data_IF_044374775862
#
_entry.id   IF_044374775862
#
_cell.length_a   1.000
_cell.length_b   1.000
_cell.length_c   1.000
_cell.angle_alpha   90.00
_cell.angle_beta   90.00
_cell.angle_gamma   90.00
#
_symmetry.space_group_name_H-M   'P 1'
#
loop_
_entity.id
_entity.type
_entity.pdbx_description
1 polymer ?
#
# COMPACT_ATOMS: atom_id res chain seq x y z
N UNK A 1 16.30 11.87 -41.69
CA UNK A 1 16.44 12.21 -40.43
C UNK A 1 15.23 12.79 -39.62
N UNK A 2 14.30 13.44 -40.13
CA UNK A 2 12.81 14.01 -38.91
C UNK A 2 12.17 12.65 -38.37
N UNK A 3 12.00 11.73 -38.69
CA UNK A 3 11.41 10.39 -38.68
C UNK A 3 12.19 9.74 -36.94
N UNK A 4 13.08 9.32 -37.16
CA UNK A 4 14.35 9.27 -36.00
C UNK A 4 14.21 10.03 -35.01
N UNK A 5 14.06 11.58 -35.09
CA UNK A 5 14.30 12.46 -34.41
C UNK A 5 13.05 12.12 -33.50
N UNK A 6 11.63 12.11 -34.18
CA UNK A 6 10.41 11.95 -33.38
C UNK A 6 10.24 10.77 -32.44
N UNK A 7 10.98 9.77 -32.70
CA UNK A 7 11.26 8.39 -32.13
C UNK A 7 12.29 8.54 -30.67
N UNK A 8 13.35 9.27 -30.87
CA UNK A 8 14.19 9.29 -30.05
C UNK A 8 12.75 10.63 -29.17
N UNK A 9 12.66 11.75 -29.37
CA UNK A 9 11.96 12.51 -28.74
C UNK A 9 11.00 11.86 -27.87
N UNK A 10 10.12 11.16 -28.86
CA UNK A 10 8.76 10.24 -27.61
C UNK A 10 9.38 8.96 -26.74
N UNK A 11 10.57 8.24 -27.20
CA UNK A 11 11.17 7.76 -25.84
C UNK A 11 11.84 8.20 -24.71
N UNK A 12 12.38 9.25 -24.86
CA UNK A 12 12.97 10.38 -24.46
C UNK A 12 11.66 11.01 -23.26
N UNK A 13 10.19 11.48 -23.80
CA UNK A 13 9.02 11.87 -23.09
C UNK A 13 8.34 10.38 -22.15
N UNK A 14 8.93 9.22 -22.51
CA UNK A 14 7.93 8.30 -21.98
C UNK A 14 8.80 7.78 -20.97
N UNK A 15 10.03 7.83 -20.85
CA UNK A 15 11.46 7.09 -20.01
C UNK A 15 11.43 8.51 -18.97
N UNK A 16 10.88 9.73 -19.11
CA UNK A 16 10.86 11.29 -18.42
C UNK A 16 9.19 11.16 -17.79
N UNK A 17 8.47 10.61 -18.24
CA UNK A 17 7.28 10.24 -17.95
C UNK A 17 7.18 9.39 -16.90
N UNK A 18 8.05 8.23 -16.87
CA UNK A 18 8.03 6.88 -16.15
C UNK A 18 9.09 7.44 -14.86
N UNK A 19 10.11 8.28 -15.34
CA UNK A 19 11.03 9.09 -13.81
C UNK A 19 9.48 9.89 -13.13
N UNK A 20 8.79 10.60 -14.05
CA UNK A 20 7.91 11.53 -13.05
C UNK A 20 6.76 10.90 -11.78
N UNK A 21 6.84 9.68 -12.89
CA UNK A 21 5.47 8.91 -11.51
C UNK A 21 6.25 8.27 -10.69
N UNK A 22 7.42 7.70 -11.19
CA UNK A 22 8.35 7.06 -10.09
C UNK A 22 8.60 7.81 -8.58
N UNK A 23 9.50 8.98 -9.10
CA UNK A 23 9.70 9.81 -8.10
C UNK A 23 7.81 9.83 -6.84
N UNK A 24 6.71 10.76 -7.77
CA UNK A 24 5.46 10.91 -7.13
C UNK A 24 4.84 9.72 -6.06
N UNK A 25 4.97 8.53 -6.73
CA UNK A 25 5.02 7.06 -6.07
C UNK A 25 6.26 7.00 -4.85
N UNK A 26 7.26 7.32 -4.99
CA UNK A 26 8.22 7.02 -3.55
C UNK A 26 7.98 7.94 -2.95
N UNK A 27 7.82 9.86 -3.45
CA UNK A 27 6.69 10.49 -2.33
C UNK A 27 6.21 10.10 -1.45
N UNK A 28 4.80 9.97 -2.31
CA UNK A 28 3.91 9.28 -1.82
C UNK A 28 3.89 8.06 -0.78
N UNK A 29 4.88 7.54 -1.00
CA UNK A 29 4.77 6.21 0.34
C UNK A 29 5.47 6.74 1.43
N UNK A 30 6.74 7.28 0.89
CA UNK A 30 7.75 8.20 2.26
C UNK A 30 6.91 9.31 3.01
N UNK A 31 5.73 9.89 2.51
CA UNK A 31 4.27 10.75 3.36
C UNK A 31 3.50 9.81 3.91
N UNK A 32 3.44 8.79 3.82
CA UNK A 32 2.46 7.71 4.27
C UNK A 32 2.77 7.18 5.62
N UNK A 33 4.65 6.76 5.39
CA UNK A 33 5.02 5.95 6.50
C UNK A 33 5.21 7.44 7.41
N UNK A 34 5.92 8.55 6.98
CA UNK A 34 6.10 9.76 8.08
C UNK A 34 4.56 10.24 8.72
N UNK A 35 3.46 9.82 7.77
CA UNK A 35 2.15 10.14 8.64
C UNK A 35 1.80 9.51 9.96
N UNK A 36 1.97 8.16 9.15
CA UNK A 36 2.02 7.29 10.57
C UNK A 36 2.97 7.47 11.84
N UNK A 37 4.11 7.65 11.99
CA UNK A 37 4.75 7.64 12.85
C UNK A 37 5.01 9.07 13.24
N UNK A 38 4.04 10.18 12.64
CA UNK A 38 3.52 11.88 13.04
C UNK A 38 2.68 11.64 14.41
N UNK A 39 1.75 10.02 14.60
CA UNK A 39 0.85 9.60 15.60
C UNK A 39 1.60 9.59 16.53
N UNK A 40 1.00 9.95 17.71
CA UNK A 40 1.16 9.73 18.79
C UNK A 40 1.14 8.25 19.30
N UNK A 41 1.82 7.28 20.45
CA UNK A 41 1.50 5.97 20.70
C UNK A 41 0.54 5.36 20.58
N UNK A 42 -0.79 6.17 21.24
CA UNK A 42 -2.36 5.73 21.43
C UNK A 42 -3.21 5.67 20.40
N UNK A 43 -2.84 6.99 19.29
CA UNK A 43 -3.36 7.16 18.41
C UNK A 43 -2.58 6.14 17.02
N UNK A 44 -1.69 5.86 17.54
CA UNK A 44 -1.04 4.48 16.70
C UNK A 44 -1.21 3.34 16.97
N UNK A 45 -1.51 3.05 18.16
CA UNK A 45 -2.04 1.89 18.59
C UNK A 45 -3.98 1.53 18.17
N UNK A 46 -4.22 2.77 18.56
CA UNK A 46 -6.04 2.39 17.54
C UNK A 46 -5.74 2.37 16.39
N UNK A 47 -5.18 2.96 15.18
CA UNK A 47 -5.34 2.70 14.15
C UNK A 47 -4.73 2.06 13.68
N UNK A 48 -3.41 0.97 14.06
CA UNK A 48 -2.78 -0.18 13.79
C UNK A 48 -2.70 -1.39 14.90
N UNK A 49 -3.60 -1.29 15.84
CA UNK A 49 -3.39 -2.33 16.89
C UNK A 49 -1.94 -2.92 17.21
N UNK A 50 -1.20 -1.93 16.73
CA UNK A 50 0.38 -2.64 18.24
C UNK A 50 1.14 -1.34 18.08
N UNK A 51 2.27 -1.21 19.59
CA UNK A 51 2.86 -0.11 19.21
C UNK A 51 4.15 0.06 18.16
N UNK A 52 4.51 0.98 17.98
CA UNK A 52 5.66 1.48 16.82
C UNK A 52 6.56 0.77 16.90
N UNK A 53 7.15 -0.32 18.65
CA UNK A 53 7.99 -0.38 18.69
C UNK A 53 7.81 -1.91 18.35
N UNK A 54 7.02 -2.56 18.52
CA UNK A 54 6.54 -3.92 17.61
C UNK A 54 6.33 -3.91 16.32
N UNK A 55 5.87 -2.60 15.43
CA UNK A 55 5.56 -2.83 14.14
C UNK A 55 6.76 -2.42 13.88
N UNK A 56 8.10 -1.67 13.89
CA UNK A 56 9.24 -2.12 13.50
C UNK A 56 9.96 -3.47 13.41
N UNK A 57 9.73 -4.10 14.94
CA UNK A 57 10.46 -5.48 15.10
C UNK A 57 9.65 -6.33 13.98
N UNK A 58 8.29 -6.22 13.80
CA UNK A 58 7.62 -7.07 12.72
C UNK A 58 8.02 -6.81 10.97
N UNK A 59 8.34 -5.75 11.00
CA UNK A 59 9.06 -5.16 9.82
C UNK A 59 10.45 -5.99 9.77
N UNK A 60 11.29 -6.22 10.70
CA UNK A 60 12.45 -6.89 10.44
C UNK A 60 12.54 -8.14 10.68
N UNK A 61 11.50 -8.82 11.06
CA UNK A 61 11.29 -10.15 10.94
C UNK A 61 10.99 -10.66 9.65
N UNK A 62 9.58 -10.16 8.86
CA UNK A 62 9.54 -9.54 7.83
C UNK A 62 10.01 -9.64 6.35
N UNK A 63 11.35 -8.91 6.63
CA UNK A 63 12.26 -8.26 5.74
C UNK A 63 12.95 -9.22 4.86
N UNK A 64 13.26 -10.32 5.67
CA UNK A 64 14.01 -11.57 4.85
C UNK A 64 12.92 -12.33 4.44
N UNK A 65 12.02 -12.52 4.55
CA UNK A 65 10.97 -13.81 3.99
C UNK A 65 10.11 -12.64 2.93
N UNK A 66 10.34 -12.03 2.89
CA UNK A 66 10.01 -10.83 1.40
C UNK A 66 10.95 -10.83 -0.09
N UNK A 67 10.64 -11.18 -0.97
CA UNK A 67 11.45 -11.24 -1.99
C UNK A 67 12.00 -9.96 -2.11
N UNK A 68 13.17 -9.93 -2.03
CA UNK A 68 13.62 -9.01 -2.88
C UNK A 68 13.55 -8.08 -4.15
N UNK A 69 12.59 -7.02 -4.06
CA UNK A 69 12.35 -7.28 -5.73
C UNK A 69 13.47 -6.35 -6.37
N UNK A 70 14.13 -7.10 -7.70
CA UNK A 70 14.58 -6.54 -8.60
C UNK A 70 14.91 -5.00 -8.75
N UNK A 71 13.27 -4.82 -8.48
CA UNK A 71 12.69 -3.15 -9.25
C UNK A 71 12.79 -2.48 -7.85
N UNK A 72 14.12 -1.22 -8.29
CA UNK A 72 13.58 0.18 -7.53
C UNK A 72 12.14 0.85 -7.54
N UNK A 73 11.24 0.11 -7.71
CA UNK A 73 9.93 0.89 -7.90
C UNK A 73 8.98 0.02 -6.97
N UNK A 74 9.58 -0.73 -5.55
CA UNK A 74 8.92 -1.39 -5.38
C UNK A 74 8.26 -0.88 -3.66
N UNK A 75 6.68 -0.60 -3.31
CA UNK A 75 6.25 -0.43 -1.96
C UNK A 75 7.30 -0.94 -1.19
N UNK A 76 7.88 -0.55 -0.12
CA UNK A 76 8.54 -0.68 1.05
C UNK A 76 7.61 -1.64 1.79
N UNK A 77 8.77 -2.69 2.72
CA UNK A 77 7.94 -3.58 3.62
C UNK A 77 7.40 -2.75 4.53
N UNK A 78 7.63 -1.27 5.27
CA UNK A 78 6.91 -1.09 6.33
C UNK A 78 5.97 -0.47 5.98
N UNK A 79 5.66 -0.07 4.09
CA UNK A 79 4.37 0.66 3.83
C UNK A 79 2.96 -0.60 3.28
N UNK A 80 4.11 -1.91 3.01
CA UNK A 80 3.15 -2.84 3.15
C UNK A 80 2.54 -3.39 4.43
N UNK A 81 3.18 -3.20 5.42
CA UNK A 81 2.73 -3.60 6.96
C UNK A 81 2.11 -3.07 7.26
N UNK A 82 2.32 -1.51 7.12
CA UNK A 82 0.54 -0.45 7.45
C UNK A 82 -0.12 -0.66 7.20
N UNK A 83 -0.31 -1.15 5.62
CA UNK A 83 -1.57 -1.02 4.96
C UNK A 83 -2.09 -2.32 5.44
N UNK A 84 -1.33 -3.66 5.39
CA UNK A 84 -2.44 -4.68 6.20
C UNK A 84 -2.44 -4.50 7.64
N UNK A 85 -1.87 -4.09 8.51
CA UNK A 85 -2.41 -3.45 9.79
C UNK A 85 -3.23 -2.65 9.74
N UNK A 86 -3.89 -1.49 9.26
CA UNK A 86 -4.73 -1.15 9.16
C UNK A 86 -5.92 -1.41 8.53
N UNK A 87 -5.99 -2.17 7.61
CA UNK A 87 -7.42 -3.17 6.57
C UNK A 87 -7.68 -4.16 8.27
N UNK A 88 -6.63 -4.97 8.43
CA UNK A 88 -6.40 -5.65 10.16
C UNK A 88 -7.77 -5.09 10.71
N UNK A 89 -7.03 -3.80 11.24
CA UNK A 89 -7.53 -2.79 12.49
C UNK A 89 -8.81 -2.42 12.15
N UNK A 90 -9.40 -2.43 10.89
CA UNK A 90 -10.56 -1.56 10.48
C UNK A 90 -11.62 -2.88 10.71
N UNK A 91 -11.40 -4.14 10.95
CA UNK A 91 -12.20 -5.00 10.80
C UNK A 91 -13.11 -5.54 9.27
N UNK A 92 -12.24 -5.30 8.62
CA UNK A 92 -13.13 -5.59 7.19
C UNK A 92 -13.01 -6.86 6.58
N UNK A 93 -13.85 -7.81 7.50
CA UNK A 93 -14.66 -8.94 7.17
C UNK A 93 -15.60 -9.39 7.75
N UNK A 94 -16.18 -7.88 9.21
CA UNK A 94 -17.35 -8.61 10.02
C UNK A 94 -18.54 -8.30 9.22
N UNK A 95 -18.59 -7.58 7.82
CA UNK A 95 -19.51 -7.55 6.66
C UNK A 95 -20.24 -9.07 6.69
N UNK A 96 -20.51 -9.85 7.08
CA UNK A 96 -21.04 -11.19 6.81
C UNK A 96 -22.48 -10.38 6.06
N UNK A 97 -21.73 -11.20 4.28
CA UNK A 97 -22.81 -11.16 3.99
C UNK A 97 -24.24 -12.21 3.73
N UNK A 98 -25.11 -11.54 4.90
CA UNK A 98 -26.04 -11.92 5.20
C UNK A 98 -26.75 -12.18 3.91
N UNK A 99 -26.78 -13.63 3.58
CA UNK A 99 -27.69 -14.59 3.12
C UNK A 99 -28.44 -14.43 3.65
N UNK A 100 -29.37 -13.30 2.07
CA UNK A 100 -30.77 -13.28 2.10
C UNK A 100 -30.82 -14.88 1.74
N UNK A 101 -31.46 -15.56 2.91
CA UNK A 101 -32.58 -16.73 2.89
C UNK A 101 -34.01 -15.55 3.40
N UNK A 102 -34.55 -14.98 3.11
CA UNK A 102 -35.99 -15.01 3.19
C UNK A 102 -36.83 -14.64 2.45
N UNK A 103 -36.75 -15.51 1.00
CA UNK A 103 -37.90 -15.54 0.26
C UNK A 103 -38.69 -16.94 0.64
N UNK A 104 -38.98 -17.30 2.18
CA UNK A 104 -39.75 -17.99 2.32
C UNK A 104 -40.96 -17.58 2.76
N UNK A 105 -42.40 -17.50 1.55
CA UNK A 105 -43.73 -16.74 1.87
C UNK A 105 -44.25 -17.24 0.50
N UNK A 106 -44.26 -18.64 0.30
CA UNK A 106 -46.20 -18.77 -0.50
C UNK A 106 -46.93 -18.15 -0.03
N UNK A 107 -47.94 -17.54 -1.00
CA UNK A 107 -48.89 -18.26 -0.74
C UNK A 107 -49.78 -18.68 -2.29
N UNK A 108 -50.20 -19.83 -2.40
CA UNK A 108 -51.24 -20.10 -3.14
C UNK A 108 -52.12 -19.53 -4.79
#
# INVERSE_FOLDING_TARGET
>A
MARALMLMAMLDAEENRSRCLETSRLRRQLRFEAAAFQLSEPEFQAHYRLSKELFLLLCSELKPLMERSRRHTKISVECKVLTALAFYASGSNQKARGHELSACSQPI
#
